data_IF_431290049328
#
_entry.id   IF_431290049328
#
_cell.length_a   1.000
_cell.length_b   1.000
_cell.length_c   1.000
_cell.angle_alpha   90.00
_cell.angle_beta   90.00
_cell.angle_gamma   90.00
#
_symmetry.space_group_name_H-M   'P 1'
#
loop_
_entity.id
_entity.type
_entity.pdbx_description
1 polymer ?
#
# COMPACT_ATOMS: atom_id res chain seq x y z
N UNK A 1 9.06 13.74 31.78
CA UNK A 1 8.74 12.13 31.04
C UNK A 1 8.02 11.45 29.38
N UNK A 2 9.85 11.25 28.90
CA UNK A 2 8.95 10.86 27.16
C UNK A 2 8.67 9.63 26.54
N UNK A 3 7.76 9.51 26.87
CA UNK A 3 6.85 8.02 25.82
C UNK A 3 7.17 7.31 25.01
N UNK A 4 8.15 6.50 25.22
CA UNK A 4 8.63 5.74 23.96
C UNK A 4 8.33 5.92 22.80
N UNK A 5 8.58 5.88 21.65
CA UNK A 5 7.77 5.54 20.10
C UNK A 5 7.21 4.55 20.39
N UNK A 6 6.44 4.65 19.63
CA UNK A 6 5.73 2.81 19.18
C UNK A 6 6.11 2.50 18.31
N UNK A 7 6.91 1.02 18.64
CA UNK A 7 7.20 0.03 17.61
C UNK A 7 6.59 0.43 16.47
N UNK A 8 7.57 0.15 15.25
CA UNK A 8 6.84 0.20 13.83
C UNK A 8 6.24 -1.02 13.47
N UNK A 9 5.10 -0.61 12.83
CA UNK A 9 4.21 -2.64 12.57
C UNK A 9 4.11 -3.15 11.43
N UNK A 10 4.61 -2.40 10.49
CA UNK A 10 4.83 -2.53 9.44
C UNK A 10 6.74 -2.83 8.29
N UNK A 11 6.93 -3.13 7.95
CA UNK A 11 6.14 -4.69 6.94
C UNK A 11 5.60 -5.73 7.71
N UNK A 12 4.05 -6.21 7.43
CA UNK A 12 3.72 -7.30 8.58
C UNK A 12 4.28 -8.31 7.75
N UNK A 13 4.50 -9.58 8.55
CA UNK A 13 4.00 -11.19 7.56
C UNK A 13 2.89 -11.27 7.02
N UNK A 14 2.74 -11.41 5.59
CA UNK A 14 1.97 -12.03 4.83
C UNK A 14 0.84 -13.12 5.22
N UNK A 15 -0.25 -13.28 5.39
CA UNK A 15 -1.59 -14.00 6.03
C UNK A 15 -1.22 -15.34 4.72
N UNK A 16 -1.18 -15.17 3.83
CA UNK A 16 -1.19 -15.61 2.64
C UNK A 16 -0.63 -15.37 1.37
N UNK A 17 0.83 -15.05 1.21
CA UNK A 17 1.18 -15.11 0.09
C UNK A 17 0.72 -13.81 -1.13
N UNK A 18 0.99 -14.09 -2.04
CA UNK A 18 0.11 -13.10 -3.35
C UNK A 18 -1.17 -13.52 -3.13
N UNK A 19 -1.99 -13.98 -2.11
CA UNK A 19 -3.20 -14.52 -2.32
C UNK A 19 -4.33 -13.65 -1.16
N UNK A 20 -3.53 -12.57 -0.33
CA UNK A 20 -4.38 -12.20 0.23
C UNK A 20 -5.70 -11.24 0.30
N UNK A 21 -6.89 -11.66 0.54
CA UNK A 21 -8.15 -10.89 0.38
C UNK A 21 -8.41 -9.54 0.67
N UNK A 22 -7.38 -9.21 1.71
CA UNK A 22 -7.66 -7.39 2.16
C UNK A 22 -7.13 -6.64 0.49
N UNK A 23 -5.78 -7.19 -0.30
CA UNK A 23 -5.12 -6.63 -1.13
C UNK A 23 -6.17 -6.33 -2.01
N UNK A 24 -7.00 -5.61 -2.41
CA UNK A 24 -8.49 -5.60 -3.38
C UNK A 24 -8.04 -4.66 -4.08
N UNK A 25 -8.61 -4.83 -5.64
CA UNK A 25 -8.28 -2.96 -6.77
C UNK A 25 -9.28 -2.05 -5.53
N UNK A 26 -10.08 -2.30 -4.75
CA UNK A 26 -10.84 -1.66 -3.87
C UNK A 26 -9.85 -0.44 -3.37
N UNK A 27 -9.21 -1.59 -2.04
CA UNK A 27 -7.73 -0.62 -1.77
C UNK A 27 -7.13 0.40 -2.48
N UNK A 28 -6.97 -0.11 -3.92
CA UNK A 28 -5.99 0.52 -4.60
C UNK A 28 -6.56 1.86 -4.98
N UNK A 29 -8.10 1.45 -5.57
CA UNK A 29 -8.43 2.49 -6.13
C UNK A 29 -8.85 3.95 -5.08
N UNK A 30 -9.19 3.72 -3.81
CA UNK A 30 -8.94 4.69 -2.43
C UNK A 30 -7.72 4.81 -2.42
N UNK A 31 -6.77 4.21 -2.20
CA UNK A 31 -5.34 5.27 -2.24
C UNK A 31 -5.13 6.15 -3.26
N UNK A 32 -5.55 6.10 -4.77
CA UNK A 32 -4.99 7.10 -5.93
C UNK A 32 -6.20 8.04 -5.32
N UNK A 33 -7.73 7.76 -5.23
CA UNK A 33 -8.07 8.85 -4.79
C UNK A 33 -7.45 10.00 -3.75
N UNK A 34 -7.18 9.24 -2.73
CA UNK A 34 -6.27 10.23 -1.75
C UNK A 34 -5.16 10.93 -2.31
N UNK A 35 -4.19 9.66 -3.07
CA UNK A 35 -3.22 10.98 -4.21
C UNK A 35 -3.60 11.59 -4.75
N UNK A 36 -4.51 11.58 -5.13
CA UNK A 36 -5.12 12.92 -6.30
C UNK A 36 -5.79 13.96 -5.60
N UNK A 37 -6.49 13.55 -4.55
CA UNK A 37 -6.99 14.74 -3.35
C UNK A 37 -6.06 15.55 -3.00
N UNK A 38 -4.89 15.08 -2.88
CA UNK A 38 -3.77 15.88 -2.44
C UNK A 38 -2.70 16.71 -3.40
N UNK A 39 -3.49 16.85 -4.75
CA UNK A 39 -2.86 17.67 -5.69
C UNK A 39 -1.91 17.08 -6.94
N UNK A 40 -1.84 15.29 -6.18
CA UNK A 40 -0.65 14.90 -7.23
C UNK A 40 -1.71 14.18 -8.94
N UNK A 41 -0.61 14.42 -10.16
CA UNK A 41 -1.45 14.17 -11.09
C UNK A 41 -2.14 12.56 -11.14
N UNK A 42 -2.99 12.37 -12.13
CA UNK A 42 -4.53 11.45 -11.89
C UNK A 42 -3.35 10.30 -12.76
N UNK A 43 -3.56 9.27 -12.33
CA UNK A 43 -3.80 8.16 -13.07
C UNK A 43 -4.24 8.13 -14.04
N UNK A 44 -3.18 7.67 -15.13
CA UNK A 44 -3.95 7.66 -16.97
C UNK A 44 -3.84 6.33 -17.23
N UNK A 45 -3.27 5.72 -16.44
CA UNK A 45 -2.54 4.27 -17.17
C UNK A 45 -2.57 3.08 -16.60
N UNK A 46 -3.21 1.30 -17.15
CA UNK A 46 -2.93 0.49 -15.91
C UNK A 46 -1.57 0.11 -15.64
N UNK A 47 -0.57 0.96 -16.41
CA UNK A 47 0.85 0.59 -15.20
C UNK A 47 1.23 1.53 -14.08
N UNK A 48 0.45 3.07 -13.97
CA UNK A 48 0.85 3.79 -13.21
C UNK A 48 -0.37 2.66 -11.86
N UNK A 49 -1.02 2.02 -11.93
CA UNK A 49 -2.00 1.41 -10.97
C UNK A 49 -0.82 0.30 -10.80
N UNK A 50 -0.26 -0.71 -11.43
CA UNK A 50 0.57 -1.87 -11.20
C UNK A 50 1.74 -1.04 -10.53
N UNK A 51 2.26 -0.47 -11.02
CA UNK A 51 3.05 0.35 -9.63
C UNK A 51 3.07 0.72 -8.19
N UNK A 52 1.63 1.43 -8.79
CA UNK A 52 1.11 1.80 -6.78
C UNK A 52 0.82 0.05 -6.65
N UNK A 53 0.17 -0.51 -7.04
CA UNK A 53 -0.21 -1.72 -6.51
C UNK A 53 1.00 -2.66 -5.80
N UNK A 54 1.99 -2.69 -6.64
CA UNK A 54 3.72 -3.61 -6.26
C UNK A 54 4.45 -2.36 -4.97
N UNK A 55 4.66 -1.02 -5.37
CA UNK A 55 4.48 -0.23 -3.94
C UNK A 55 4.11 -0.59 -2.64
N UNK A 56 2.41 -0.61 -2.70
CA UNK A 56 1.20 -0.40 -1.63
C UNK A 56 1.72 -2.04 -0.87
N UNK A 57 2.20 -2.93 -1.96
CA UNK A 57 2.10 -4.41 -1.50
C UNK A 57 3.86 -4.86 -0.99
N UNK A 58 4.66 -3.87 -1.01
CA UNK A 58 6.00 -3.62 -0.78
C UNK A 58 5.97 -3.03 0.71
N UNK A 59 5.22 -1.99 0.69
CA UNK A 59 4.76 -1.24 1.89
C UNK A 59 4.43 -1.95 3.20
N UNK A 60 3.62 -2.72 3.02
CA UNK A 60 2.39 -3.77 3.59
C UNK A 60 3.66 -5.27 4.40
N UNK A 61 4.20 -5.47 3.31
CA UNK A 61 4.39 -7.32 3.37
C UNK A 61 5.87 -7.17 3.62
N UNK A 62 6.66 -7.76 4.64
CA UNK A 62 7.97 -8.15 4.41
C UNK A 62 8.08 -9.24 3.35
N UNK A 63 9.20 -9.26 2.94
CA UNK A 63 9.60 -10.39 1.72
C UNK A 63 8.70 -10.31 0.55
N UNK A 64 8.04 -9.11 0.45
CA UNK A 64 7.50 -8.85 -1.15
C UNK A 64 8.86 -8.46 -2.02
N UNK A 65 8.39 -9.55 -3.37
CA UNK A 65 9.40 -9.78 -4.73
C UNK A 65 9.67 -8.14 -5.13
#
# INVERSE_FOLDING_TARGET
MTAAAPKRVYPVAPDSGDTDSRFTNGLLFDVVKVIESHGYPKFTSGRDLLELRMSLFRFLYKDAP
#
